data_IF_991946515649
#
_entry.id   IF_991946515649
#
_cell.length_a   1.000
_cell.length_b   1.000
_cell.length_c   1.000
_cell.angle_alpha   90.00
_cell.angle_beta   90.00
_cell.angle_gamma   90.00
#
_symmetry.space_group_name_H-M   'P 1'
#
loop_
_entity.id
_entity.type
_entity.pdbx_description
1 polymer ?
#
# COMPACT_ATOMS: atom_id res chain seq x y z
N UNK A 1 3.00 3.39 -10.26
CA UNK A 1 2.99 4.47 -9.30
C UNK A 1 2.30 5.29 -9.61
N UNK A 2 1.79 6.61 -9.17
CA UNK A 2 1.10 7.72 -9.63
C UNK A 2 1.98 8.87 -8.61
N UNK A 3 2.52 10.01 -9.06
CA UNK A 3 2.87 10.79 -7.87
C UNK A 3 2.42 12.42 -8.42
N UNK A 4 2.14 13.06 -7.51
CA UNK A 4 1.77 14.63 -7.73
C UNK A 4 2.39 15.27 -6.91
N UNK A 5 3.45 16.43 -7.00
CA UNK A 5 4.61 16.99 -5.45
C UNK A 5 4.72 16.24 -4.85
N UNK A 6 3.85 16.15 -3.49
CA UNK A 6 5.09 15.65 -2.44
C UNK A 6 3.81 14.15 -1.75
N UNK A 7 3.17 14.40 -2.59
CA UNK A 7 1.81 12.67 -2.72
C UNK A 7 2.35 12.06 -3.69
N UNK A 8 2.66 10.83 -2.77
CA UNK A 8 2.73 9.60 -4.01
C UNK A 8 1.63 8.19 -3.69
N UNK A 9 1.11 7.75 -4.65
CA UNK A 9 0.11 6.22 -4.25
C UNK A 9 0.71 5.44 -5.25
N UNK A 10 0.74 4.03 -4.25
CA UNK A 10 1.05 2.96 -5.10
C UNK A 10 -0.13 2.15 -5.28
N UNK A 11 0.07 1.30 -6.43
CA UNK A 11 -1.03 0.53 -7.07
C UNK A 11 -0.55 -0.58 -7.40
N UNK A 12 -1.06 -1.50 -6.93
CA UNK A 12 -0.72 -3.11 -7.12
C UNK A 12 -2.13 -3.62 -7.25
N UNK A 13 -2.24 -5.07 -7.97
CA UNK A 13 -3.10 -5.26 -8.49
C UNK A 13 -3.00 -6.86 -8.22
N UNK A 14 -3.67 -7.85 -7.40
CA UNK A 14 -3.42 -9.55 -7.57
C UNK A 14 -4.82 -10.07 -7.42
N UNK A 15 -4.89 -11.16 -7.29
CA UNK A 15 -5.92 -12.12 -7.31
C UNK A 15 -6.39 -12.55 -5.38
N UNK A 16 -5.13 -12.56 -5.21
CA UNK A 16 -4.82 -13.14 -3.67
C UNK A 16 -4.15 -11.60 -3.14
N UNK A 17 -5.21 -11.41 -1.97
CA UNK A 17 -5.56 -10.75 -0.83
C UNK A 17 -4.16 -10.22 -0.13
N UNK A 18 -3.65 -11.61 0.31
CA UNK A 18 -2.42 -11.90 1.53
C UNK A 18 -1.36 -10.82 0.54
N UNK A 19 -1.22 -11.77 -0.83
CA UNK A 19 -0.22 -11.23 -2.05
C UNK A 19 -0.30 -10.00 -2.44
N UNK A 20 -1.59 -9.42 -2.25
CA UNK A 20 -1.22 -7.46 -2.59
C UNK A 20 -1.16 -6.80 -0.88
N UNK A 21 -0.99 -7.40 0.13
CA UNK A 21 -0.86 -7.09 1.22
C UNK A 21 0.75 -7.57 1.06
N UNK A 22 1.55 -8.20 0.53
CA UNK A 22 3.05 -8.55 1.21
C UNK A 22 3.76 -7.66 0.17
N UNK A 23 3.27 -7.74 -1.21
CA UNK A 23 3.82 -6.87 -1.87
C UNK A 23 3.94 -5.35 -1.67
N UNK A 24 2.68 -5.10 -1.24
CA UNK A 24 3.36 -3.40 -0.57
C UNK A 24 3.53 -3.26 0.25
N UNK A 25 3.67 -4.29 0.90
CA UNK A 25 4.48 -3.77 2.04
C UNK A 25 5.83 -3.99 2.25
N UNK A 26 6.50 -4.73 1.33
CA UNK A 26 7.98 -5.54 0.48
C UNK A 26 8.09 -3.82 -0.39
N UNK A 27 7.26 -3.20 -1.06
CA UNK A 27 7.33 -2.11 -1.81
C UNK A 27 7.54 -0.91 -1.26
N UNK A 28 6.72 -0.72 -0.27
CA UNK A 28 6.86 0.29 0.77
C UNK A 28 8.08 0.65 2.07
N UNK A 29 8.50 -0.98 2.45
CA UNK A 29 9.72 -0.78 3.35
C UNK A 29 11.08 -0.66 1.85
N UNK A 30 10.88 -0.65 0.89
CA UNK A 30 11.58 -0.25 -0.64
C UNK A 30 11.90 1.57 -0.22
N UNK A 31 11.03 1.67 -0.64
CA UNK A 31 10.42 3.06 -0.91
C UNK A 31 10.97 3.78 0.67
N UNK A 32 10.41 3.68 1.73
CA UNK A 32 10.47 3.87 3.06
C UNK A 32 12.42 4.08 3.32
N UNK A 33 13.20 3.15 3.12
CA UNK A 33 14.69 2.92 2.64
C UNK A 33 15.34 4.02 1.78
N UNK A 34 14.65 4.33 0.89
CA UNK A 34 14.98 5.15 -0.34
C UNK A 34 14.60 6.44 -0.02
N UNK A 35 13.37 6.98 0.72
CA UNK A 35 13.29 8.08 1.61
C UNK A 35 14.54 8.79 2.37
N UNK A 36 14.83 7.47 3.70
CA UNK A 36 15.65 7.19 4.59
C UNK A 36 16.89 8.04 4.09
N UNK A 37 17.56 7.27 3.04
CA UNK A 37 18.72 7.92 2.18
C UNK A 37 18.77 9.23 1.45
N UNK A 38 17.65 9.65 0.95
CA UNK A 38 17.29 11.22 0.64
C UNK A 38 16.85 11.78 1.96
N UNK A 39 16.86 11.84 2.88
CA UNK A 39 16.52 12.26 4.06
C UNK A 39 15.33 13.32 4.41
N UNK A 40 14.02 12.61 3.31
CA UNK A 40 12.28 12.12 3.70
C UNK A 40 11.75 11.70 4.33
N UNK A 41 11.05 11.96 5.01
CA UNK A 41 10.36 11.51 6.46
C UNK A 41 8.94 10.51 5.61
N UNK A 42 9.03 9.44 5.83
CA UNK A 42 7.37 9.16 5.61
C UNK A 42 6.53 9.04 6.64
N UNK A 43 5.39 10.30 6.60
CA UNK A 43 4.47 10.24 7.55
C UNK A 43 3.57 9.13 7.94
N UNK A 44 3.74 8.25 8.36
CA UNK A 44 3.12 6.84 9.09
C UNK A 44 1.18 7.28 9.73
N UNK A 45 1.39 8.78 10.25
CA UNK A 45 0.11 8.81 10.45
C UNK A 45 -0.77 9.68 9.38
N UNK A 46 -0.89 10.02 7.97
CA UNK A 46 -1.01 10.39 7.13
C UNK A 46 -1.36 9.18 5.96
N UNK A 47 -0.44 7.97 6.27
CA UNK A 47 0.00 7.13 5.16
C UNK A 47 -1.31 6.13 5.51
N UNK A 48 -2.31 6.26 4.23
CA UNK A 48 -3.45 5.22 4.46
C UNK A 48 -3.14 4.13 3.37
N UNK A 49 -3.93 2.86 3.60
CA UNK A 49 -3.97 1.76 2.76
C UNK A 49 -5.56 1.60 1.83
N UNK A 50 -5.28 1.31 0.94
CA UNK A 50 -7.01 1.66 -0.06
C UNK A 50 -6.96 -0.29 -0.76
N UNK A 51 -7.92 -0.79 -0.41
CA UNK A 51 -8.24 -2.27 -0.85
C UNK A 51 -9.29 -1.67 -1.81
N UNK A 52 -9.01 -1.99 -3.59
CA UNK A 52 -10.52 -2.09 -4.57
C UNK A 52 -10.57 -3.03 -4.65
N UNK A 53 -12.06 -3.82 -4.86
CA UNK A 53 -12.68 -4.78 -5.20
C UNK A 53 -14.31 -4.93 -5.79
N UNK A 54 -14.54 -6.32 -5.94
CA UNK A 54 -15.77 -6.42 -6.36
C UNK A 54 -16.43 -7.02 -4.90
N UNK A 55 -17.45 -6.25 -4.76
CA UNK A 55 -18.49 -6.78 -2.91
C UNK A 55 -18.35 -8.08 -3.03
N UNK A 56 -18.15 -9.28 -3.70
CA UNK A 56 -17.48 -11.03 -3.87
C UNK A 56 -16.22 -10.86 -3.09
N UNK A 57 -15.29 -10.24 -3.58
CA UNK A 57 -13.78 -10.59 -2.99
C UNK A 57 -14.13 -9.61 -1.78
N UNK A 58 -14.37 -8.58 -1.18
CA UNK A 58 -14.41 -7.90 -0.20
C UNK A 58 -15.09 -8.47 0.84
N UNK A 59 -16.14 -9.78 0.47
CA UNK A 59 -17.30 -10.32 1.64
C UNK A 59 -15.85 -11.32 2.35
N UNK A 60 -14.83 -11.69 1.53
CA UNK A 60 -14.24 -12.62 1.93
C UNK A 60 -13.10 -12.72 3.18
N UNK A 61 -12.84 -11.16 2.76
CA UNK A 61 -11.96 -9.92 3.91
C UNK A 61 -12.35 -10.04 5.37
N UNK A 62 -13.57 -9.35 5.33
CA UNK A 62 -14.72 -9.27 6.32
C UNK A 62 -14.75 -9.95 7.70
N UNK A 63 -14.23 -11.27 7.25
CA UNK A 63 -14.91 -12.41 8.37
C UNK A 63 -13.05 -12.74 9.44
N UNK A 64 -12.44 -11.54 9.70
CA UNK A 64 -11.41 -11.75 10.26
C UNK A 64 -11.35 -10.65 11.30
N UNK A 65 -12.52 -10.48 12.26
CA UNK A 65 -12.85 -9.38 13.38
C UNK A 65 -12.46 -10.09 14.61
#
# INVERSE_FOLDING_TARGET
VMMYADDTVLFFASQNVEEIEAVLNQELDTLYSWLTENSLFLNKKKTEFIIFGTSARLSGIRNCD
#
